data_IF_710872261964
#
_entry.id   IF_710872261964
#
_cell.length_a   1.000
_cell.length_b   1.000
_cell.length_c   1.000
_cell.angle_alpha   90.00
_cell.angle_beta   90.00
_cell.angle_gamma   90.00
#
_symmetry.space_group_name_H-M   'P 1'
#
loop_
_entity.id
_entity.type
_entity.pdbx_description
1 polymer ?
#
# COMPACT_ATOMS: atom_id res chain seq x y z
N UNK A 1 -56.56 3.56 0.48
CA UNK A 1 -55.18 2.95 0.90
C UNK A 1 -54.42 3.09 0.36
N UNK A 2 -53.47 4.35 1.30
CA UNK A 2 -51.99 4.83 -0.07
C UNK A 2 -50.59 3.84 0.24
N UNK A 3 -50.17 3.30 -0.51
CA UNK A 3 -48.92 3.27 -1.25
C UNK A 3 -47.63 4.15 -0.89
N UNK A 4 -47.66 4.95 0.63
CA UNK A 4 -46.42 6.32 0.67
C UNK A 4 -45.56 6.44 1.94
N UNK A 5 -45.63 5.65 2.75
CA UNK A 5 -44.59 5.49 3.87
C UNK A 5 -43.69 4.08 3.65
N UNK A 6 -43.01 3.94 2.70
CA UNK A 6 -41.93 3.00 2.67
C UNK A 6 -40.78 3.93 1.99
N UNK A 7 -40.05 4.54 3.60
CA UNK A 7 -38.46 5.22 3.04
C UNK A 7 -37.47 4.42 2.59
N UNK A 8 -36.56 4.90 1.41
CA UNK A 8 -35.77 4.28 1.11
C UNK A 8 -35.00 3.54 2.38
N UNK A 9 -35.11 2.61 2.03
CA UNK A 9 -33.73 1.24 2.65
C UNK A 9 -32.15 2.43 2.55
N UNK A 10 -31.37 2.32 3.71
CA UNK A 10 -30.01 3.03 3.03
C UNK A 10 -29.84 2.54 2.12
N UNK A 11 -29.04 3.58 1.62
CA UNK A 11 -28.07 2.60 0.49
C UNK A 11 -26.83 2.02 1.53
N UNK A 12 -26.75 1.11 1.41
CA UNK A 12 -25.59 0.05 1.49
C UNK A 12 -24.68 0.23 0.84
N UNK A 13 -23.61 1.24 0.85
CA UNK A 13 -22.23 0.81 -0.51
C UNK A 13 -22.57 -0.83 0.19
N UNK A 14 -22.32 -1.45 -1.24
CA UNK A 14 -21.57 -3.13 -1.05
C UNK A 14 -19.65 -2.61 -0.92
N UNK A 15 -19.63 -2.38 -0.24
CA UNK A 15 -18.00 -2.77 0.33
C UNK A 15 -17.69 -3.26 -0.69
N UNK A 16 -16.95 -3.21 -1.96
CA UNK A 16 -16.12 -3.26 -2.88
C UNK A 16 -15.28 -5.13 -2.45
N UNK A 17 -16.36 -6.28 -2.13
CA UNK A 17 -15.70 -7.33 -1.72
C UNK A 17 -14.37 -8.27 -2.78
N UNK A 18 -12.98 -7.71 -2.19
CA UNK A 18 -12.07 -7.97 -3.05
C UNK A 18 -11.57 -9.32 -2.67
N UNK A 19 -12.55 -10.47 -2.36
CA UNK A 19 -13.11 -11.61 -1.52
C UNK A 19 -11.89 -12.44 -2.79
N UNK A 20 -10.56 -13.13 -2.24
CA UNK A 20 -9.87 -13.50 -2.88
C UNK A 20 -8.77 -12.88 -3.85
N UNK A 21 -9.15 -12.18 -3.25
CA UNK A 21 -8.10 -10.73 -4.22
C UNK A 21 -6.36 -11.19 -3.93
N UNK A 22 -6.15 -11.32 -2.73
CA UNK A 22 -4.95 -11.35 -1.90
C UNK A 22 -4.58 -12.87 -2.99
N UNK A 23 -4.83 -13.73 -3.53
CA UNK A 23 -4.35 -14.58 -4.06
C UNK A 23 -4.16 -13.90 -5.64
N UNK A 24 -4.61 -12.93 -5.92
CA UNK A 24 -4.03 -11.81 -7.42
C UNK A 24 -2.84 -11.13 -6.50
N UNK A 25 -2.78 -10.59 -5.66
CA UNK A 25 -1.75 -9.88 -5.29
C UNK A 25 -0.55 -10.10 -4.83
N UNK A 26 -0.49 -11.53 -4.47
CA UNK A 26 0.20 -12.82 -3.68
C UNK A 26 0.54 -13.57 -5.13
N UNK A 27 0.09 -13.71 -6.43
CA UNK A 27 0.43 -14.22 -7.36
C UNK A 27 1.93 -13.69 -8.00
N UNK A 28 2.47 -14.80 -8.59
CA UNK A 28 3.96 -14.51 -9.22
C UNK A 28 3.73 -13.21 -10.20
N UNK A 29 2.77 -13.27 -11.16
CA UNK A 29 2.62 -13.04 -12.49
C UNK A 29 1.66 -11.25 -11.66
N UNK A 30 1.56 -11.17 -10.76
CA UNK A 30 1.30 -9.67 -10.26
C UNK A 30 3.21 -8.99 -10.37
N UNK A 31 3.78 -9.43 -10.15
CA UNK A 31 5.34 -9.04 -9.60
C UNK A 31 5.89 -9.56 -11.60
N UNK A 32 5.39 -8.99 -12.49
CA UNK A 32 5.81 -9.12 -13.79
C UNK A 32 6.83 -8.38 -13.77
N UNK A 33 7.37 -8.68 -15.10
CA UNK A 33 8.86 -7.69 -15.71
C UNK A 33 8.51 -6.41 -15.85
N UNK A 34 6.94 -5.86 -16.39
CA UNK A 34 6.21 -4.47 -16.14
C UNK A 34 7.00 -3.74 -14.69
N UNK A 35 5.97 -4.42 -13.78
CA UNK A 35 6.20 -4.43 -12.64
C UNK A 35 7.72 -4.03 -12.08
N UNK A 36 8.47 -4.83 -11.80
CA UNK A 36 10.01 -5.01 -11.10
C UNK A 36 10.84 -4.07 -12.29
N UNK A 37 10.79 -4.29 -13.85
CA UNK A 37 11.96 -3.54 -14.44
C UNK A 37 11.22 -1.66 -14.50
N UNK A 38 10.09 -1.60 -14.54
CA UNK A 38 9.87 -0.30 -14.80
C UNK A 38 8.89 0.14 -13.68
N UNK A 39 8.09 -0.50 -13.36
CA UNK A 39 7.26 0.61 -12.03
C UNK A 39 7.82 0.77 -10.72
N UNK A 40 8.25 -0.15 -10.54
CA UNK A 40 9.30 -0.27 -9.01
C UNK A 40 11.03 0.67 -9.14
N UNK A 41 11.87 0.55 -10.05
CA UNK A 41 12.51 1.79 -10.18
C UNK A 41 11.96 3.05 -10.06
N UNK A 42 10.87 3.34 -10.91
CA UNK A 42 10.59 4.67 -11.18
C UNK A 42 9.56 5.15 -9.85
N UNK A 43 8.98 4.24 -9.04
CA UNK A 43 8.68 4.31 -7.63
C UNK A 43 9.78 4.85 -6.88
N UNK A 44 10.67 4.46 -6.52
CA UNK A 44 11.64 4.36 -5.52
C UNK A 44 12.63 5.42 -5.99
N UNK A 45 12.82 6.21 -7.29
CA UNK A 45 12.97 7.65 -7.85
C UNK A 45 12.35 8.88 -7.13
N UNK A 46 10.76 8.35 -7.32
CA UNK A 46 9.90 9.49 -7.23
C UNK A 46 9.89 9.41 -5.70
N UNK A 47 10.33 8.25 -4.77
CA UNK A 47 9.83 8.38 -3.11
C UNK A 47 11.64 9.25 -2.89
N UNK A 48 12.85 9.09 -3.61
CA UNK A 48 13.84 9.53 -2.65
C UNK A 48 13.59 11.08 -3.38
N UNK A 49 13.34 11.81 -4.53
CA UNK A 49 13.27 12.94 -4.72
C UNK A 49 12.13 13.55 -3.86
N UNK A 50 11.11 13.13 -3.14
CA UNK A 50 10.39 13.49 -2.33
C UNK A 50 10.66 13.46 -1.12
N UNK A 51 11.48 12.61 -0.19
CA UNK A 51 12.08 12.40 0.76
C UNK A 51 13.57 13.62 0.81
N UNK A 52 13.84 13.79 -0.02
CA UNK A 52 15.29 14.94 -0.66
C UNK A 52 14.40 16.45 0.01
N UNK A 53 13.13 16.39 -0.98
CA UNK A 53 12.87 17.84 -0.77
C UNK A 53 12.00 17.89 0.42
N UNK A 54 11.59 16.85 1.52
CA UNK A 54 11.46 17.13 2.84
C UNK A 54 12.27 17.74 3.42
N UNK A 55 13.59 18.34 2.91
CA UNK A 55 14.51 18.70 3.53
C UNK A 55 15.05 18.66 5.47
N UNK A 56 14.65 17.21 5.44
CA UNK A 56 14.95 16.95 6.98
C UNK A 56 16.68 16.44 7.56
N UNK A 57 16.93 16.94 8.24
CA UNK A 57 18.83 16.15 8.88
C UNK A 57 19.04 15.22 9.02
N UNK A 58 19.98 14.92 8.61
CA UNK A 58 20.81 13.75 8.92
C UNK A 58 20.13 12.98 10.26
N UNK A 59 19.40 11.80 9.95
CA UNK A 59 19.24 11.24 11.23
C UNK A 59 18.02 11.38 11.36
N UNK A 60 17.34 12.26 11.23
CA UNK A 60 15.12 12.58 11.49
C UNK A 60 14.80 11.05 11.04
N UNK A 61 13.63 10.56 11.69
CA UNK A 61 12.75 9.96 11.20
C UNK A 61 11.82 10.14 10.17
N UNK A 62 11.36 9.66 9.68
CA UNK A 62 9.76 9.75 8.67
C UNK A 62 8.96 8.88 9.07
N UNK A 63 7.39 9.66 8.68
CA UNK A 63 6.20 9.39 9.50
C UNK A 63 5.36 9.17 7.51
N UNK A 64 4.98 8.04 7.47
CA UNK A 64 4.31 7.01 6.69
C UNK A 64 3.19 6.81 6.59
N UNK A 65 2.32 7.40 5.85
CA UNK A 65 0.85 6.68 5.55
C UNK A 65 0.53 6.40 3.95
N UNK A 66 0.14 4.84 4.17
CA UNK A 66 0.18 4.52 2.73
C UNK A 66 -1.32 3.87 2.44
N UNK A 67 -1.81 4.89 1.72
CA UNK A 67 -3.52 4.88 1.61
C UNK A 67 -3.78 3.69 0.43
N UNK A 68 -4.58 2.88 0.27
CA UNK A 68 -4.85 1.34 -0.39
C UNK A 68 -3.79 0.74 0.00
N UNK A 69 -2.97 0.31 0.83
CA UNK A 69 -1.61 -0.46 1.14
C UNK A 69 -1.39 -1.66 1.05
N UNK A 70 -2.72 -2.23 -0.03
CA UNK A 70 -2.60 -3.59 -0.42
C UNK A 70 -1.84 -4.72 0.60
N UNK A 71 -1.10 -5.30 0.11
CA UNK A 71 -0.15 -6.18 0.64
C UNK A 71 1.17 -5.64 1.57
N UNK A 72 1.29 -4.38 1.31
CA UNK A 72 2.28 -3.32 1.81
C UNK A 72 3.70 -3.13 1.28
N UNK A 73 3.42 -3.63 -0.28
CA UNK A 73 4.80 -3.53 -1.38
C UNK A 73 5.05 -2.32 -1.54
N UNK A 74 3.91 -1.18 -1.10
CA UNK A 74 5.09 0.34 -0.55
C UNK A 74 5.71 0.13 0.66
N UNK A 75 6.00 -0.30 1.89
CA UNK A 75 6.69 -0.66 2.79
C UNK A 75 8.05 -1.00 1.86
N UNK A 76 7.99 -2.17 1.08
CA UNK A 76 9.24 -2.60 1.03
C UNK A 76 10.07 -2.00 -0.10
N UNK A 77 9.25 -1.33 -1.06
CA UNK A 77 10.31 -0.04 -2.01
C UNK A 77 10.26 1.09 -1.16
N UNK A 78 10.23 1.16 0.27
CA UNK A 78 10.83 2.12 0.91
C UNK A 78 11.72 1.28 2.02
N UNK A 79 11.97 0.18 2.04
CA UNK A 79 12.87 -0.27 2.88
C UNK A 79 13.86 -0.80 2.03
N UNK A 80 13.15 -2.27 1.33
CA UNK A 80 14.21 -2.98 0.07
C UNK A 80 13.14 -3.68 -1.03
N UNK A 81 13.68 -3.54 -2.25
CA UNK A 81 12.28 -3.73 -3.22
C UNK A 81 12.86 -5.70 -3.40
N UNK A 82 14.05 -6.08 -3.17
CA UNK A 82 14.42 -7.16 -3.44
C UNK A 82 15.78 -7.54 -2.22
N UNK A 83 16.21 -8.65 -2.01
CA UNK A 83 17.20 -9.03 -1.07
C UNK A 83 18.72 -8.44 -1.31
N UNK A 84 18.66 -7.97 -1.00
CA UNK A 84 20.16 -7.30 -1.63
C UNK A 84 20.26 -5.79 -2.00
N UNK A 85 19.33 -4.99 -1.76
CA UNK A 85 18.93 -3.69 -2.55
C UNK A 85 19.49 -2.76 -1.38
N UNK A 86 20.14 -1.58 -2.10
CA UNK A 86 20.16 -0.51 -0.97
C UNK A 86 19.08 0.09 -0.99
N UNK A 87 18.65 0.29 0.74
CA UNK A 87 17.42 0.96 1.25
C UNK A 87 17.18 2.39 0.64
N UNK A 88 16.20 2.88 0.69
CA UNK A 88 15.70 4.08 0.05
C UNK A 88 15.97 4.90 1.38
N UNK A 89 15.07 4.29 2.50
CA UNK A 89 15.14 4.24 4.40
C UNK A 89 15.71 2.85 4.71
N UNK A 90 16.07 3.35 6.02
CA UNK A 90 16.59 2.56 7.60
C UNK A 90 14.85 2.20 7.60
N UNK A 91 15.36 0.99 7.77
CA UNK A 91 13.41 0.41 8.51
C UNK A 91 13.37 1.15 10.31
N UNK A 92 14.83 1.23 10.93
CA UNK A 92 14.24 1.70 11.93
C UNK A 92 14.10 3.41 12.27
N UNK A 93 14.37 3.86 10.58
CA UNK A 93 14.03 5.60 10.30
C UNK A 93 12.49 5.34 10.21
N UNK A 94 11.73 4.72 10.12
CA UNK A 94 10.48 5.16 9.44
C UNK A 94 8.91 4.35 10.58
N UNK A 95 7.78 5.33 10.62
CA UNK A 95 7.13 5.18 11.43
C UNK A 95 5.89 4.73 10.42
N UNK A 96 5.32 3.79 9.79
CA UNK A 96 4.83 3.09 8.72
C UNK A 96 3.36 2.62 9.00
N UNK A 97 2.23 3.52 8.72
CA UNK A 97 1.04 2.89 8.88
C UNK A 97 0.26 2.97 7.33
N UNK A 98 0.02 1.65 6.62
CA UNK A 98 -0.66 1.35 5.84
C UNK A 98 -2.35 0.75 5.83
N UNK A 99 -3.13 1.53 5.18
CA UNK A 99 -4.18 1.42 5.33
C UNK A 99 -4.71 0.82 4.20
N UNK A 100 -5.92 -0.17 4.50
CA UNK A 100 -6.66 -1.06 3.35
C UNK A 100 -8.08 -0.87 3.86
N UNK A 101 -8.95 -0.90 2.71
CA UNK A 101 -10.69 -1.34 3.13
C UNK A 101 -10.49 -2.75 3.24
N UNK A 102 -10.23 -3.40 2.48
CA UNK A 102 -10.08 -4.82 2.29
C UNK A 102 -9.23 -5.60 3.92
N UNK A 103 -9.77 -6.37 4.78
CA UNK A 103 -9.28 -6.76 6.01
C UNK A 103 -8.42 -7.68 5.31
N UNK A 104 -8.77 -8.35 4.47
CA UNK A 104 -7.60 -9.59 3.83
C UNK A 104 -6.16 -9.11 3.58
N UNK A 105 -6.47 -8.13 2.94
CA UNK A 105 -5.22 -7.07 2.30
C UNK A 105 -3.95 -6.82 3.84
N UNK A 106 -4.60 -6.34 4.55
CA UNK A 106 -4.38 -5.87 5.81
C UNK A 106 -3.44 -7.31 6.90
N UNK A 107 -4.51 -8.27 6.94
CA UNK A 107 -3.98 -9.24 7.71
C UNK A 107 -2.44 -10.27 6.51
N UNK A 108 -2.47 -10.30 5.43
CA UNK A 108 -1.38 -10.39 4.16
C UNK A 108 -0.57 -9.84 4.28
N UNK A 109 -0.65 -7.97 4.76
CA UNK A 109 0.36 -7.62 5.06
C UNK A 109 0.85 -7.49 6.33
N UNK A 110 0.19 -7.81 7.70
CA UNK A 110 0.94 -8.48 8.79
C UNK A 110 1.66 -9.76 9.02
N UNK A 111 1.51 -10.47 7.97
CA UNK A 111 2.20 -12.07 8.14
C UNK A 111 3.37 -11.76 7.49
N UNK A 112 3.85 -11.02 6.60
CA UNK A 112 5.09 -10.61 5.94
C UNK A 112 6.15 -10.05 6.83
#
# INVERSE_FOLDING_TARGET
MSRSDQAPAPFRPGAPSYRGASAHYLSPSRRDPVKVLSEEPVTRRVITEALAALGKDAGAGYRVLDVGSGTADGFALLTRAEPGDVPVLAEERLDYVGLDVDPEMVETARAR
#
